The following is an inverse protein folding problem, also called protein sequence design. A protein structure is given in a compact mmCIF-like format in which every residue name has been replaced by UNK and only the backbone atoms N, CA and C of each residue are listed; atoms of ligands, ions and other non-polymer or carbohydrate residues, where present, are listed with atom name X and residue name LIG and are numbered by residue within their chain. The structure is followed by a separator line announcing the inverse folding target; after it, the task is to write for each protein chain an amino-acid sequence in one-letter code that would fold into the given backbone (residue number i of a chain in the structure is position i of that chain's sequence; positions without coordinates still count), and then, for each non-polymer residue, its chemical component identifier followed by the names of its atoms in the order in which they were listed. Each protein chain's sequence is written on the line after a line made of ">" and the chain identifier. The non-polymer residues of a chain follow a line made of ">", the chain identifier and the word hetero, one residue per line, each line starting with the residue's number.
data_IF_085375842974
#
_entry.id   IF_085375842974
#
_cell.length_a   1.000
_cell.length_b   1.000
_cell.length_c   1.000
_cell.angle_alpha   90.00
_cell.angle_beta   90.00
_cell.angle_gamma   90.00
#
_symmetry.space_group_name_H-M   'P 1'
#
loop_
_entity.id
_entity.type
_entity.pdbx_description
1 polymer ?
#
# COMPACT_ATOMS: atom_id res chain seq x y z
N UNK A 1 -69.11 -6.24 -17.83
CA UNK A 1 -68.68 -5.77 -18.91
C UNK A 1 -68.81 -4.18 -18.49
N UNK A 2 -68.04 -3.55 -19.25
CA UNK A 2 -66.98 -3.22 -19.84
C UNK A 2 -65.89 -2.80 -19.00
N UNK A 3 -64.33 -3.18 -19.96
CA UNK A 3 -63.33 -2.00 -19.35
C UNK A 3 -63.32 -1.20 -20.61
N UNK A 4 -63.00 0.06 -20.59
CA UNK A 4 -62.37 0.94 -21.54
C UNK A 4 -61.24 1.02 -21.34
N UNK A 5 -60.64 0.33 -22.38
CA UNK A 5 -58.75 0.66 -22.88
C UNK A 5 -58.91 2.32 -23.54
N UNK A 6 -57.66 2.70 -23.04
CA UNK A 6 -57.28 3.91 -24.17
C UNK A 6 -55.82 3.58 -24.51
N UNK A 7 -56.67 3.52 -26.08
CA UNK A 7 -55.41 2.88 -26.74
C UNK A 7 -54.99 4.73 -27.48
N UNK A 8 -53.61 4.85 -26.77
CA UNK A 8 -52.81 6.02 -27.44
C UNK A 8 -52.12 5.34 -28.77
N UNK A 9 -52.60 5.62 -30.37
CA UNK A 9 -52.29 5.19 -31.29
C UNK A 9 -51.31 6.43 -31.74
N UNK A 10 -50.09 6.13 -31.57
CA UNK A 10 -49.18 7.43 -32.47
C UNK A 10 -49.18 7.34 -33.59
N UNK A 11 -49.83 8.26 -34.53
CA UNK A 11 -50.04 8.06 -36.04
C UNK A 11 -48.19 8.92 -36.47
N UNK A 12 -47.63 7.87 -36.96
CA UNK A 12 -46.08 8.03 -37.62
C UNK A 12 -47.05 9.05 -38.95
N UNK A 13 -47.03 10.48 -39.28
CA UNK A 13 -47.04 10.46 -40.75
C UNK A 13 -45.89 10.63 -41.32
N UNK A 14 -46.15 9.54 -42.53
CA UNK A 14 -45.20 9.72 -43.46
C UNK A 14 -44.93 10.57 -44.48
N UNK A 15 -43.64 11.62 -44.24
CA UNK A 15 -43.31 12.35 -45.28
C UNK A 15 -41.97 11.76 -45.87
N UNK A 16 -42.04 12.00 -47.31
CA UNK A 16 -40.44 11.24 -47.56
C UNK A 16 -39.66 12.08 -47.17
N UNK A 17 -38.10 11.37 -46.61
CA UNK A 17 -37.44 12.25 -46.02
C UNK A 17 -36.46 13.39 -46.72
N UNK A 18 -36.68 14.01 -47.04
CA UNK A 18 -35.85 15.45 -47.55
C UNK A 18 -34.91 15.82 -46.13
N UNK A 19 -33.52 14.89 -46.00
CA UNK A 19 -32.52 15.46 -44.72
C UNK A 19 -32.33 17.45 -44.64
N UNK A 20 -33.00 17.85 -44.22
CA UNK A 20 -32.72 19.17 -44.28
C UNK A 20 -31.07 19.48 -43.94
N UNK A 21 -30.32 20.45 -44.33
CA UNK A 21 -29.34 20.44 -44.05
C UNK A 21 -28.88 20.83 -42.83
N UNK A 22 -29.95 21.36 -41.92
CA UNK A 22 -29.89 21.80 -40.82
C UNK A 22 -29.77 21.12 -39.59
N UNK A 23 -30.42 19.89 -40.24
CA UNK A 23 -30.78 18.62 -39.24
C UNK A 23 -29.65 18.34 -39.28
N UNK A 24 -28.60 17.56 -40.19
CA UNK A 24 -27.47 17.32 -40.39
C UNK A 24 -26.50 18.00 -39.56
N UNK A 25 -26.43 19.58 -39.69
CA UNK A 25 -25.47 20.11 -38.84
C UNK A 25 -25.62 20.33 -37.15
N UNK A 26 -27.19 19.71 -36.94
CA UNK A 26 -27.44 19.53 -35.50
C UNK A 26 -27.22 18.22 -35.20
N UNK A 27 -27.13 17.35 -35.66
CA UNK A 27 -26.70 16.37 -35.53
C UNK A 27 -25.25 15.80 -35.20
N UNK A 28 -24.01 16.98 -36.26
CA UNK A 28 -23.16 16.83 -36.29
C UNK A 28 -22.72 17.18 -34.63
N UNK A 29 -23.01 18.47 -34.29
CA UNK A 29 -23.05 19.29 -33.35
C UNK A 29 -23.38 18.48 -31.94
N UNK A 30 -24.62 17.67 -31.71
CA UNK A 30 -24.51 16.66 -30.68
C UNK A 30 -23.70 15.50 -30.94
N UNK A 31 -23.63 15.08 -31.99
CA UNK A 31 -22.24 14.17 -32.11
C UNK A 31 -20.69 14.48 -31.18
N UNK A 32 -20.51 16.13 -32.13
CA UNK A 32 -19.08 16.29 -31.66
C UNK A 32 -19.16 16.79 -29.87
N UNK A 33 -20.33 17.17 -29.13
CA UNK A 33 -20.15 17.33 -28.03
C UNK A 33 -20.17 16.09 -27.54
N UNK A 34 -20.72 14.71 -27.51
CA UNK A 34 -20.47 13.63 -26.91
C UNK A 34 -19.43 13.08 -27.20
N UNK A 35 -18.73 13.34 -28.45
CA UNK A 35 -16.97 12.64 -28.44
C UNK A 35 -16.12 13.45 -27.49
N UNK A 36 -16.42 15.07 -27.22
CA UNK A 36 -15.84 15.64 -26.71
C UNK A 36 -16.47 15.26 -24.94
N UNK A 37 -17.28 15.63 -24.47
CA UNK A 37 -17.22 14.12 -23.43
C UNK A 37 -16.96 13.08 -22.92
N UNK A 38 -16.57 11.73 -24.21
CA UNK A 38 -16.61 10.82 -23.75
C UNK A 38 -15.01 11.02 -23.71
N UNK A 39 -13.95 11.63 -24.25
CA UNK A 39 -12.83 11.75 -24.77
C UNK A 39 -12.21 12.49 -23.01
N UNK A 40 -12.98 13.17 -22.83
CA UNK A 40 -12.47 13.51 -21.36
C UNK A 40 -12.98 12.54 -20.16
N UNK A 41 -13.82 11.99 -20.08
CA UNK A 41 -14.04 10.52 -19.74
C UNK A 41 -13.04 9.60 -19.24
N UNK A 42 -13.18 9.26 -20.77
CA UNK A 42 -11.97 8.41 -20.62
C UNK A 42 -10.50 8.14 -20.37
N UNK A 43 -10.19 10.21 -20.20
CA UNK A 43 -8.56 10.57 -19.94
C UNK A 43 -8.81 10.64 -18.55
N UNK A 44 -10.04 11.03 -17.68
CA UNK A 44 -10.45 11.04 -16.60
C UNK A 44 -10.09 9.55 -15.96
N UNK A 45 -10.63 8.60 -16.31
CA UNK A 45 -10.35 7.37 -15.53
C UNK A 45 -9.12 6.79 -15.66
N UNK A 46 -8.38 6.80 -17.43
CA UNK A 46 -7.08 6.64 -17.73
C UNK A 46 -6.48 7.13 -16.57
N UNK A 47 -6.41 8.53 -16.30
CA UNK A 47 -5.69 8.76 -14.95
C UNK A 47 -6.47 8.14 -13.58
N UNK A 48 -7.38 8.09 -13.22
CA UNK A 48 -7.43 7.38 -11.70
C UNK A 48 -7.14 6.16 -12.05
N UNK A 49 -6.94 5.23 -13.13
CA UNK A 49 -6.57 3.82 -13.19
C UNK A 49 -4.98 3.56 -12.91
N UNK A 50 -4.31 4.62 -13.30
CA UNK A 50 -2.86 4.80 -13.17
C UNK A 50 -2.78 5.18 -11.78
N UNK A 51 -3.49 6.15 -11.13
CA UNK A 51 -3.29 6.30 -9.92
C UNK A 51 -3.54 5.44 -8.87
N UNK A 52 -4.27 4.53 -8.67
CA UNK A 52 -4.73 3.81 -8.12
C UNK A 52 -3.90 2.17 -8.58
N UNK A 53 -3.56 2.02 -9.79
CA UNK A 53 -2.35 0.68 -10.02
C UNK A 53 -1.22 1.39 -9.14
N UNK A 54 -0.26 2.33 -8.97
CA UNK A 54 0.83 2.53 -8.39
C UNK A 54 0.41 2.48 -6.64
N UNK A 55 -0.54 2.75 -6.29
CA UNK A 55 -0.79 3.02 -5.32
C UNK A 55 -1.26 1.23 -4.55
N UNK A 56 -1.93 0.16 -5.55
CA UNK A 56 -2.24 -0.85 -5.41
C UNK A 56 -0.85 -1.94 -5.21
N UNK A 57 0.47 -1.69 -5.94
CA UNK A 57 1.03 -1.99 -6.74
C UNK A 57 2.32 -1.77 -5.03
N UNK A 58 2.52 -0.68 -4.78
CA UNK A 58 3.12 -0.19 -4.00
C UNK A 58 2.51 -0.56 -2.43
N UNK A 59 1.26 -1.50 -2.20
CA UNK A 59 0.69 -1.78 -1.10
C UNK A 59 0.85 -2.90 -1.09
N UNK A 60 0.72 -3.75 -2.32
CA UNK A 60 1.08 -5.71 -2.43
C UNK A 60 2.72 -5.54 -2.27
N UNK A 61 3.55 -5.05 -2.57
CA UNK A 61 5.29 -4.68 -2.28
C UNK A 61 5.51 -4.59 -0.63
N UNK A 62 4.96 -3.72 -0.50
CA UNK A 62 4.78 -3.62 1.40
C UNK A 62 4.23 -4.80 1.97
N UNK A 63 2.87 -5.01 1.90
CA UNK A 63 2.87 -6.04 2.40
C UNK A 63 3.04 -7.63 2.23
N UNK A 64 3.95 -7.65 1.39
CA UNK A 64 5.20 -9.07 1.08
C UNK A 64 6.12 -8.98 2.00
N UNK A 65 6.53 -7.87 1.71
CA UNK A 65 8.00 -7.35 3.04
C UNK A 65 7.34 -7.73 4.41
N UNK A 66 6.67 -6.86 5.06
CA UNK A 66 6.02 -6.82 6.08
C UNK A 66 6.22 -8.67 6.86
N UNK A 67 5.36 -9.42 6.01
CA UNK A 67 5.20 -10.79 5.84
C UNK A 67 6.79 -11.06 6.19
N UNK A 68 7.62 -11.22 4.80
CA UNK A 68 9.15 -11.92 4.58
C UNK A 68 10.25 -11.21 6.03
N UNK A 69 9.99 -9.95 6.07
CA UNK A 69 10.31 -9.75 7.45
C UNK A 69 10.25 -10.26 8.28
N UNK A 70 8.72 -10.41 9.12
CA UNK A 70 8.30 -11.33 10.23
C UNK A 70 9.12 -12.57 10.41
N UNK A 71 8.83 -13.20 9.16
CA UNK A 71 8.70 -14.48 9.11
C UNK A 71 10.55 -14.74 9.33
N UNK A 72 11.18 -13.67 8.95
CA UNK A 72 12.80 -13.65 8.94
C UNK A 72 13.18 -13.73 9.97
N UNK A 73 12.35 -12.40 10.78
CA UNK A 73 13.19 -12.13 12.39
C UNK A 73 12.76 -13.40 13.35
N UNK A 74 11.25 -14.24 12.79
CA UNK A 74 10.82 -15.19 14.21
C UNK A 74 11.84 -16.44 13.51
N UNK A 75 12.54 -16.52 12.39
CA UNK A 75 13.25 -17.65 12.13
C UNK A 75 14.37 -17.14 12.63
N UNK A 76 15.00 -16.41 12.66
CA UNK A 76 16.22 -15.92 13.38
C UNK A 76 17.11 -16.24 14.56
N UNK A 77 17.67 -16.83 14.93
CA UNK A 77 18.71 -16.98 16.08
C UNK A 77 19.38 -16.00 16.54
N UNK A 78 19.81 -14.32 15.82
CA UNK A 78 20.61 -13.52 15.98
C UNK A 78 20.41 -12.49 15.22
N UNK A 79 20.72 -11.25 15.54
CA UNK A 79 19.92 -10.32 14.74
C UNK A 79 21.31 -9.05 14.95
N UNK A 80 22.02 -8.60 13.99
CA UNK A 80 23.22 -7.39 13.89
C UNK A 80 22.57 -6.10 13.16
N UNK A 81 23.48 -5.30 13.53
CA UNK A 81 23.20 -3.92 13.34
C UNK A 81 24.34 -3.61 13.04
N UNK A 82 24.99 -3.53 11.40
CA UNK A 82 26.67 -3.19 11.26
C UNK A 82 26.37 -1.88 11.38
N UNK A 83 25.36 -0.41 11.19
CA UNK A 83 25.94 0.72 11.31
C UNK A 83 25.00 1.44 12.19
N UNK A 84 25.62 2.82 12.54
CA UNK A 84 24.45 3.85 13.07
C UNK A 84 23.76 4.50 12.13
N UNK A 85 22.41 4.31 12.64
CA UNK A 85 21.49 4.56 11.17
C UNK A 85 21.03 3.61 11.20
N UNK A 86 20.83 2.35 10.98
CA UNK A 86 19.65 1.49 11.30
C UNK A 86 19.52 1.14 10.21
N UNK A 87 20.37 1.69 8.59
CA UNK A 87 19.81 1.58 6.99
C UNK A 87 20.25 -0.20 7.13
N UNK A 88 21.25 -0.79 7.67
CA UNK A 88 20.75 -2.50 7.53
C UNK A 88 20.97 -2.98 8.86
N UNK A 89 20.76 -4.12 8.59
CA UNK A 89 20.04 -5.66 9.62
C UNK A 89 20.38 -7.21 8.86
N UNK A 90 21.21 -7.66 9.80
CA UNK A 90 22.12 -9.05 8.95
C UNK A 90 21.03 -10.08 10.44
N UNK A 91 20.63 -10.50 10.00
CA UNK A 91 19.94 -11.60 10.36
C UNK A 91 20.98 -12.89 10.37
N UNK A 92 20.70 -14.04 11.48
CA UNK A 92 21.53 -15.21 11.19
C UNK A 92 20.28 -16.30 11.86
N UNK A 93 20.28 -17.32 10.63
CA UNK A 93 19.22 -18.13 10.89
C UNK A 93 19.80 -19.79 11.37
N UNK A 94 19.13 -20.71 12.11
CA UNK A 94 19.70 -21.91 12.79
C UNK A 94 20.58 -22.82 11.57
N UNK A 95 20.52 -22.49 10.25
CA UNK A 95 20.51 -23.68 8.98
C UNK A 95 22.00 -23.12 8.40
N UNK A 96 22.86 -22.27 9.20
CA UNK A 96 23.80 -21.13 8.45
C UNK A 96 23.67 -20.46 7.13
N UNK A 97 21.91 -20.14 7.19
CA UNK A 97 21.08 -19.22 6.48
C UNK A 97 21.91 -17.73 7.11
N UNK A 98 21.63 -16.37 6.30
CA UNK A 98 22.23 -15.59 6.89
C UNK A 98 21.20 -14.50 5.87
N UNK A 99 20.40 -13.65 6.14
CA UNK A 99 19.29 -12.79 5.29
C UNK A 99 19.92 -11.69 5.70
N UNK A 100 20.49 -10.29 5.16
CA UNK A 100 20.37 -9.63 4.94
C UNK A 100 19.61 -8.53 4.60
N UNK A 101 19.09 -7.47 5.46
CA UNK A 101 18.00 -6.07 4.58
C UNK A 101 19.40 -5.47 4.65
N UNK A 102 19.13 -4.40 3.71
CA UNK A 102 19.25 -2.94 3.06
C UNK A 102 18.61 -1.71 3.10
N UNK A 103 18.80 -1.06 2.96
CA UNK A 103 17.76 0.28 3.29
C UNK A 103 18.19 1.30 2.01
N UNK A 104 18.31 1.37 0.88
CA UNK A 104 18.73 2.17 -0.57
C UNK A 104 17.61 3.49 -0.87
N UNK A 105 17.79 4.48 -0.07
CA UNK A 105 16.74 5.81 -0.46
C UNK A 105 15.07 5.30 -0.54
N UNK A 106 14.51 4.68 -1.38
CA UNK A 106 13.18 4.17 -1.22
C UNK A 106 13.35 2.68 -1.70
N UNK A 107 14.34 2.22 -1.39
CA UNK A 107 14.01 0.78 -1.53
C UNK A 107 14.62 0.08 -0.27
N UNK A 108 14.03 -1.54 -0.49
CA UNK A 108 14.61 -2.10 0.73
C UNK A 108 15.09 -3.67 -0.30
N UNK A 109 15.95 -3.31 -0.41
CA UNK A 109 17.04 -5.07 -0.65
C UNK A 109 16.91 -5.88 0.25
N UNK A 110 16.48 -7.10 0.35
CA UNK A 110 16.67 -8.19 0.95
C UNK A 110 17.48 -9.29 0.16
N UNK A 111 18.78 -10.02 1.03
CA UNK A 111 19.70 -10.85 0.37
C UNK A 111 19.90 -12.17 0.69
N UNK A 112 19.24 -13.29 0.61
CA UNK A 112 19.33 -14.24 1.53
C UNK A 112 20.38 -14.90 0.94
N UNK A 113 21.63 -15.21 1.68
CA UNK A 113 22.74 -16.19 1.61
C UNK A 113 23.19 -17.43 2.13
N UNK A 114 22.91 -19.03 1.56
CA UNK A 114 23.17 -20.23 2.24
C UNK A 114 24.29 -20.87 1.76
N UNK A 115 24.52 -21.57 2.75
CA UNK A 115 26.09 -22.09 2.32
C UNK A 115 27.11 -21.13 1.74
N UNK A 116 27.26 -20.04 1.92
CA UNK A 116 28.19 -19.08 1.77
C UNK A 116 27.81 -18.29 -0.36
N UNK A 117 26.96 -18.83 -0.45
CA UNK A 117 26.04 -18.14 -1.86
C UNK A 117 24.89 -17.98 -1.53
N UNK A 118 24.73 -16.20 -2.14
CA UNK A 118 23.22 -15.80 -2.85
C UNK A 118 22.73 -16.72 -3.15
N UNK A 119 21.79 -16.98 -2.77
CA UNK A 119 20.55 -18.50 -2.83
C UNK A 119 19.33 -17.09 -3.63
N UNK A 120 19.11 -15.86 -2.84
CA UNK A 120 18.12 -14.93 -3.32
C UNK A 120 17.81 -13.82 -3.13
N UNK A 121 17.51 -12.69 -4.24
CA UNK A 121 17.54 -11.46 -3.69
C UNK A 121 16.48 -10.80 -4.48
N UNK A 122 15.61 -10.30 -3.11
CA UNK A 122 14.35 -9.50 -3.04
C UNK A 122 14.39 -8.28 -3.25
N UNK A 123 13.33 -7.38 -3.76
CA UNK A 123 13.64 -5.97 -3.64
C UNK A 123 12.15 -5.21 -3.55
N UNK A 124 11.84 -4.59 -2.83
CA UNK A 124 10.78 -3.74 -2.42
C UNK A 124 10.78 -2.36 -2.52
N UNK A 125 9.82 -1.77 -3.15
CA UNK A 125 9.32 -0.60 -3.10
C UNK A 125 8.56 0.23 -2.11
N UNK A 126 9.43 1.66 -1.81
CA UNK A 126 8.79 2.45 -0.83
C UNK A 126 8.44 3.54 -1.71
N UNK A 127 6.93 4.09 -0.94
CA UNK A 127 6.62 5.57 -1.76
C UNK A 127 8.05 6.36 -1.37
N UNK A 128 7.87 7.33 -3.23
CA UNK A 128 8.66 8.09 -3.18
C UNK A 128 8.84 9.34 -2.03
N UNK A 129 10.20 9.31 -1.00
CA UNK A 129 10.32 10.20 -0.27
C UNK A 129 9.92 10.12 1.20
N UNK A 130 10.22 8.46 1.22
CA UNK A 130 10.13 7.57 2.60
C UNK A 130 11.27 7.59 3.24
N UNK A 131 11.13 7.95 4.49
CA UNK A 131 12.55 7.82 5.63
C UNK A 131 12.44 6.40 5.94
N UNK A 132 13.13 5.27 5.64
CA UNK A 132 13.04 4.16 6.46
C UNK A 132 14.17 3.81 7.05
N UNK A 133 14.01 3.19 8.61
CA UNK A 133 14.83 2.89 9.39
C UNK A 133 14.85 1.93 10.11
N UNK A 134 15.51 0.62 10.63
CA UNK A 134 15.84 -0.49 11.40
C UNK A 134 15.75 -0.01 12.80
N UNK A 135 15.17 -0.24 13.95
CA UNK A 135 15.51 -0.32 15.29
C UNK A 135 15.66 -1.84 16.27
N UNK A 136 16.44 -1.36 17.19
CA UNK A 136 16.59 -2.75 17.53
C UNK A 136 16.08 -1.73 19.52
N UNK A 137 15.04 -2.92 19.60
CA UNK A 137 14.29 -2.36 21.19
C UNK A 137 14.91 -3.07 22.13
N UNK A 138 16.03 -2.90 22.46
CA UNK A 138 16.68 -3.87 23.67
C UNK A 138 16.26 -4.57 24.64
N UNK A 139 14.84 -3.99 25.64
CA UNK A 139 14.43 -4.46 26.80
C UNK A 139 13.68 -5.63 26.39
N UNK A 140 13.08 -5.98 25.12
CA UNK A 140 12.14 -6.93 24.54
C UNK A 140 12.73 -8.09 23.62
N UNK A 141 14.05 -8.11 23.07
CA UNK A 141 14.73 -8.73 21.73
C UNK A 141 14.00 -8.27 20.80
N UNK A 142 12.90 -7.36 20.33
CA UNK A 142 12.55 -6.56 19.29
C UNK A 142 13.37 -6.15 18.42
N UNK A 143 13.33 -6.49 16.95
CA UNK A 143 13.67 -5.86 15.92
C UNK A 143 12.54 -5.08 14.82
N UNK A 144 11.98 -4.13 14.64
CA UNK A 144 11.63 -3.20 14.09
C UNK A 144 12.20 -2.79 13.25
N UNK A 145 11.36 -1.98 12.30
CA UNK A 145 11.58 -0.98 10.92
C UNK A 145 10.11 0.00 11.15
N UNK A 146 11.13 0.96 11.32
CA UNK A 146 9.77 2.73 11.70
C UNK A 146 10.17 3.04 9.76
N UNK A 147 8.81 3.28 9.14
CA UNK A 147 8.87 4.23 7.97
C UNK A 147 8.08 5.41 7.95
N UNK A 148 8.59 6.68 7.79
CA UNK A 148 8.20 7.61 7.66
C UNK A 148 7.77 7.87 6.53
N UNK A 149 6.36 7.82 5.89
CA UNK A 149 5.64 7.85 4.59
C UNK A 149 5.28 9.49 4.66
N UNK A 150 6.10 10.12 3.04
CA UNK A 150 5.79 11.59 2.86
C UNK A 150 4.45 11.34 2.67
N UNK A 151 3.60 12.47 3.62
CA UNK A 151 2.41 12.89 3.37
C UNK A 151 1.56 13.35 2.37
N UNK A 152 0.43 12.27 1.95
CA UNK A 152 0.08 12.18 0.74
C UNK A 152 -0.20 14.04 0.07
N UNK A 153 -0.72 14.68 1.36
CA UNK A 153 -1.37 16.04 1.03
C UNK A 153 0.05 16.93 0.24
N UNK A 154 1.37 16.82 0.74
CA UNK A 154 2.02 17.10 -0.06
C UNK A 154 2.51 17.04 -1.42
N UNK A 155 2.38 15.82 -1.73
CA UNK A 155 2.48 15.88 -3.52
C UNK A 155 1.21 16.38 -4.35
N UNK A 156 0.13 16.14 -3.40
CA UNK A 156 -1.37 17.13 -4.41
C UNK A 156 -0.57 18.94 -3.59
N UNK A 157 -0.39 19.27 -3.05
CA UNK A 157 0.20 20.35 -2.64
C UNK A 157 1.03 21.37 -3.32
N UNK A 158 2.52 20.26 -3.44
CA UNK A 158 3.72 20.52 -4.33
C UNK A 158 3.08 20.67 -5.88
N UNK A 159 2.47 19.98 -6.48
CA UNK A 159 1.90 20.23 -7.76
C UNK A 159 0.99 21.49 -7.71
N UNK A 160 0.27 21.88 -6.96
CA UNK A 160 -0.48 23.14 -7.54
C UNK A 160 0.10 24.60 -6.66
N UNK A 161 1.16 24.63 -6.05
CA UNK A 161 2.49 25.67 -5.71
C UNK A 161 2.65 26.99 -6.82
N UNK A 162 1.32 27.52 -7.05
CA UNK A 162 1.62 28.82 -7.38
C UNK A 162 0.59 29.30 -5.86
N UNK A 163 1.45 29.90 -5.10
CA UNK A 163 0.80 31.38 -4.24
C UNK A 163 0.29 30.53 -2.99
N UNK A 164 0.31 31.49 -1.47
CA UNK A 164 -0.36 31.27 -0.74
C UNK A 164 0.32 30.40 0.58
N UNK A 165 0.82 30.67 1.69
CA UNK A 165 1.24 29.93 2.85
C UNK A 165 -0.14 30.17 3.70
N UNK A 166 -0.43 29.04 4.58
CA UNK A 166 -0.03 29.32 6.18
C UNK A 166 0.07 27.86 6.62
N UNK A 167 0.63 27.79 7.84
CA UNK A 167 1.38 26.89 9.27
C UNK A 167 -0.10 25.64 9.01
N UNK A 168 0.64 24.57 9.15
CA UNK A 168 -0.49 23.39 9.34
C UNK A 168 0.70 22.33 9.65
N UNK A 169 1.06 21.89 10.84
CA UNK A 169 2.19 20.52 10.61
C UNK A 169 1.36 19.38 10.13
N UNK A 170 1.65 18.62 9.21
CA UNK A 170 0.83 17.89 8.48
C UNK A 170 0.90 16.50 9.44
N UNK A 171 -0.20 15.62 9.77
CA UNK A 171 0.43 14.18 10.38
C UNK A 171 1.11 13.39 9.79
N UNK A 172 2.52 13.11 10.11
CA UNK A 172 3.57 12.18 9.56
C UNK A 172 2.68 10.80 9.98
N UNK A 173 2.17 9.82 8.97
CA UNK A 173 1.67 8.79 9.12
C UNK A 173 3.26 7.80 9.45
N UNK A 174 3.20 7.60 10.64
CA UNK A 174 5.02 6.84 10.72
C UNK A 174 4.02 5.35 11.05
N UNK A 175 4.72 4.74 9.91
CA UNK A 175 4.05 2.82 9.54
C UNK A 175 5.47 2.17 10.58
N UNK A 176 5.18 1.46 11.78
CA UNK A 176 6.10 0.78 12.40
C UNK A 176 5.66 -0.59 12.00
N UNK A 177 6.55 -1.78 11.75
CA UNK A 177 6.74 -3.22 11.89
C UNK A 177 7.42 -3.21 12.95
N UNK A 178 6.96 -4.13 13.48
CA UNK A 178 8.15 -4.70 15.00
C UNK A 178 7.68 -6.34 15.03
N UNK A 179 8.64 -7.06 15.35
CA UNK A 179 8.88 -8.24 15.27
C UNK A 179 9.64 -8.54 16.18
N UNK A 180 9.73 -9.74 16.87
CA UNK A 180 10.39 -10.49 18.09
C UNK A 180 11.34 -11.43 17.72
N UNK A 181 12.84 -11.56 17.86
CA UNK A 181 13.46 -12.18 17.47
C UNK A 181 13.39 -13.62 18.17
N UNK A 182 13.24 -15.34 17.16
CA UNK A 182 13.39 -16.18 18.05
C UNK A 182 12.01 -17.72 17.73
N UNK A 183 12.37 -18.43 18.21
CA UNK A 183 11.43 -19.78 17.51
C UNK A 183 10.35 -19.55 17.94
N UNK A 184 9.08 -19.70 17.68
CA UNK A 184 8.05 -19.45 17.91
C UNK A 184 7.47 -21.07 18.46
N UNK A 185 7.95 -20.95 19.77
CA UNK A 185 7.22 -22.22 20.20
C UNK A 185 5.79 -22.19 20.82
N UNK A 186 4.82 -22.25 20.33
CA UNK A 186 3.27 -22.38 20.21
C UNK A 186 2.81 -23.58 19.34
N UNK A 187 3.20 -24.36 19.18
CA UNK A 187 1.97 -25.46 19.21
C UNK A 187 2.37 -26.99 19.91
N UNK A 188 2.70 -26.87 21.02
CA UNK A 188 2.88 -28.76 21.59
C UNK A 188 2.47 -28.28 23.38
N UNK A 189 1.05 -28.79 23.39
CA UNK A 189 0.56 -29.34 24.80
C UNK A 189 0.77 -28.50 26.04
N UNK A 190 0.53 -27.87 26.38
CA UNK A 190 0.50 -27.39 28.14
C UNK A 190 -0.34 -27.48 28.87
N UNK A 191 -0.45 -29.00 28.85
CA UNK A 191 -0.81 -29.48 30.55
C UNK A 191 -0.34 -29.34 31.94
N UNK A 192 -1.12 -28.10 32.63
CA UNK A 192 -1.40 -28.09 33.82
C UNK A 192 -0.39 -27.24 34.65
N UNK A 193 -0.75 -26.27 34.88
CA UNK A 193 -0.58 -26.04 36.31
C UNK A 193 -0.81 -24.55 36.96
N UNK A 194 -2.16 -24.21 37.17
CA UNK A 194 -2.41 -23.35 38.00
C UNK A 194 -1.67 -23.26 39.30
N UNK A 195 -0.83 -21.52 39.63
CA UNK A 195 -1.53 -21.78 41.49
C UNK A 195 -1.78 -20.23 41.52
N UNK A 196 -2.26 -20.32 42.44
CA UNK A 196 -2.94 -19.37 43.21
C UNK A 196 -1.52 -18.94 43.88
N UNK A 197 -1.74 -17.48 44.48
CA UNK A 197 -0.58 -16.75 45.55
C UNK A 197 -1.25 -14.99 45.41
N UNK A 198 -1.90 -14.36 46.10
CA UNK A 198 -2.06 -14.36 47.54
C UNK A 198 -0.86 -14.04 48.17
N UNK A 199 -0.41 -12.47 48.00
CA UNK A 199 0.44 -11.61 48.92
C UNK A 199 -0.10 -10.61 49.47
N UNK A 200 -0.59 -11.15 50.66
CA UNK A 200 -1.13 -9.64 51.25
C UNK A 200 0.31 -8.79 52.24
N UNK A 201 0.07 -8.00 52.58
CA UNK A 201 0.66 -6.43 53.76
C UNK A 201 1.59 -5.40 52.71
N UNK A 202 1.73 -4.46 52.77
CA UNK A 202 1.94 -3.72 54.35
C UNK A 202 1.60 -1.99 54.18
N UNK A 203 0.64 -1.47 55.11
CA UNK A 203 0.95 -0.60 56.01
C UNK A 203 -0.11 -0.57 56.98
#
# INVERSE_FOLDING_TARGET
>A
MQQRGFTISIRQYGCPPGVSLVEVVVAMGIASVLMGISMTTIHTVLRAERETSKAAWLGSSFQRFSHLFRADIHAAVDARFPGAGGTEIILQKADNQSVQYRIEQHQIFRVVTSQGEVAHRDVFYLPEGSHALFFEQQRLHRAGISIEEPDPLRRILSKNKGNSGQSGRPAVQELSIISTIGYDYRLANLKLKQPEKETNKTE
#
